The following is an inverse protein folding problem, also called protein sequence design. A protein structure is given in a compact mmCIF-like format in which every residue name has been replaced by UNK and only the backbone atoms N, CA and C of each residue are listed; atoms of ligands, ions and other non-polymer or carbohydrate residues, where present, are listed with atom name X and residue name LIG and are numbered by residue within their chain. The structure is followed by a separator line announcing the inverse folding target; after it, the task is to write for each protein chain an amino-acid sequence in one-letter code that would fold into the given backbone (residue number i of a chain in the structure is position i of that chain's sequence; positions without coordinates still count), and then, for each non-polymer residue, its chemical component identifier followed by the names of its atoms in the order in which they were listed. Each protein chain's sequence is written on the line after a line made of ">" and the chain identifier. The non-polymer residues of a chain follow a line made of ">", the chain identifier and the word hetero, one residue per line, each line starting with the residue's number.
data_IF_892173044069
#
_entry.id   IF_892173044069
#
_cell.length_a   1.000
_cell.length_b   1.000
_cell.length_c   1.000
_cell.angle_alpha   90.00
_cell.angle_beta   90.00
_cell.angle_gamma   90.00
#
_symmetry.space_group_name_H-M   'P 1'
#
loop_
_entity.id
_entity.type
_entity.pdbx_description
1 polymer ?
#
# COMPACT_ATOMS: atom_id res chain seq x y z
N UNK A 1 15.94 48.02 17.67
CA UNK A 1 14.78 47.06 16.84
C UNK A 1 15.78 46.01 17.08
N UNK A 2 15.65 45.01 17.31
CA UNK A 2 16.03 43.88 17.73
C UNK A 2 15.04 42.77 16.73
N UNK A 3 16.11 42.05 15.28
CA UNK A 3 15.41 41.48 14.25
C UNK A 3 15.34 40.23 15.03
N UNK A 4 13.88 39.78 15.04
CA UNK A 4 13.36 38.34 15.37
C UNK A 4 14.35 37.69 14.23
N UNK A 5 14.95 36.45 15.07
CA UNK A 5 15.21 35.53 14.48
C UNK A 5 14.51 34.77 14.23
N UNK A 6 14.30 33.91 13.27
CA UNK A 6 13.29 32.69 12.84
C UNK A 6 13.67 31.83 13.35
N UNK A 7 13.87 31.19 14.18
CA UNK A 7 14.11 30.02 14.75
C UNK A 7 14.34 28.60 13.78
N UNK A 8 15.10 28.47 13.28
CA UNK A 8 15.21 27.28 11.88
C UNK A 8 15.31 26.07 13.20
N UNK A 9 14.47 25.01 13.27
CA UNK A 9 14.07 23.59 13.38
C UNK A 9 14.17 22.68 12.28
N UNK A 10 15.37 21.76 12.35
CA UNK A 10 15.51 20.83 12.14
C UNK A 10 14.57 19.52 12.36
N UNK A 11 13.84 18.60 10.85
CA UNK A 11 13.00 18.10 11.31
C UNK A 11 13.43 16.70 10.57
N UNK A 12 13.20 15.69 11.83
CA UNK A 12 13.52 14.19 11.55
C UNK A 12 12.21 13.51 11.47
N UNK A 13 12.05 12.33 10.52
CA UNK A 13 10.79 11.68 10.37
C UNK A 13 11.40 10.54 10.85
N UNK A 14 10.78 9.60 12.14
CA UNK A 14 11.26 8.44 12.56
C UNK A 14 10.11 6.95 12.19
N UNK A 15 10.53 6.65 11.81
CA UNK A 15 9.76 5.01 11.50
C UNK A 15 9.94 4.00 12.27
N UNK A 16 9.33 2.80 12.23
CA UNK A 16 9.63 1.52 12.57
C UNK A 16 9.17 0.71 11.21
N UNK A 17 10.07 -0.11 10.38
CA UNK A 17 9.72 -0.99 9.68
C UNK A 17 11.19 -2.28 10.28
N UNK A 18 10.47 -3.71 10.39
CA UNK A 18 11.30 -4.85 10.36
C UNK A 18 11.87 -5.24 9.25
N UNK A 19 10.91 -5.25 7.84
CA UNK A 19 11.22 -5.52 6.61
C UNK A 19 11.10 -4.51 5.40
N UNK A 20 11.35 -4.54 4.33
CA UNK A 20 10.76 -3.81 3.13
C UNK A 20 9.90 -4.71 2.06
N UNK A 21 8.97 -3.75 2.48
CA UNK A 21 7.62 -4.74 1.92
C UNK A 21 6.70 -3.19 0.85
N UNK A 22 6.31 -3.61 -0.29
CA UNK A 22 5.95 -2.60 -1.26
C UNK A 22 4.87 -1.28 -0.27
N UNK A 23 4.21 -1.36 1.01
CA UNK A 23 4.25 -0.42 2.05
C UNK A 23 5.28 0.69 2.05
N UNK A 24 6.01 -0.02 2.86
CA UNK A 24 7.74 0.89 3.18
C UNK A 24 8.12 1.51 1.62
N UNK A 25 8.06 0.58 0.70
CA UNK A 25 9.05 1.42 -0.72
C UNK A 25 8.19 2.58 -0.95
N UNK A 26 6.46 2.57 -0.80
CA UNK A 26 5.43 3.67 -1.20
C UNK A 26 6.08 4.68 0.31
N UNK A 27 6.01 4.36 1.43
CA UNK A 27 5.87 5.49 1.96
C UNK A 27 7.51 6.53 2.27
N UNK A 28 8.52 5.55 1.53
CA UNK A 28 9.97 6.09 1.54
C UNK A 28 10.23 6.65 0.46
N UNK A 29 9.10 6.34 -0.90
CA UNK A 29 8.73 7.02 -2.29
C UNK A 29 8.18 8.31 -2.01
N UNK A 30 7.27 8.54 -1.24
CA UNK A 30 6.16 9.79 -0.87
C UNK A 30 7.46 10.53 0.02
N UNK A 31 8.02 10.35 0.83
CA UNK A 31 9.06 10.73 1.51
C UNK A 31 10.08 11.49 0.96
N UNK A 32 10.82 10.77 0.24
CA UNK A 32 11.64 11.39 -0.95
C UNK A 32 11.33 12.57 -1.83
N UNK A 33 9.88 11.73 -2.52
CA UNK A 33 9.24 13.21 -2.99
C UNK A 33 9.52 14.33 -2.53
N UNK A 34 9.74 14.76 -1.06
CA UNK A 34 9.18 16.06 -0.37
C UNK A 34 10.71 16.33 0.87
N UNK A 35 11.54 15.92 -0.31
CA UNK A 35 12.93 15.48 0.56
C UNK A 35 13.13 15.44 2.23
N UNK A 36 12.32 14.70 3.02
CA UNK A 36 11.94 14.18 3.87
C UNK A 36 13.46 13.62 4.47
N UNK A 37 14.25 13.52 5.89
CA UNK A 37 14.88 12.99 6.44
C UNK A 37 14.40 12.17 7.14
N UNK A 38 14.70 10.64 6.85
CA UNK A 38 13.86 9.51 7.67
C UNK A 38 15.04 8.83 8.07
N UNK A 39 14.39 8.42 9.42
CA UNK A 39 15.39 7.16 10.33
C UNK A 39 14.57 5.87 10.32
N UNK A 40 14.88 4.83 9.56
CA UNK A 40 14.10 4.08 9.56
C UNK A 40 14.83 2.79 11.17
N UNK A 41 13.73 2.99 12.04
CA UNK A 41 14.44 1.75 12.96
C UNK A 41 13.76 0.16 12.98
N UNK A 42 14.64 -0.64 13.68
CA UNK A 42 14.34 -2.18 13.88
C UNK A 42 14.52 -3.03 11.99
N UNK A 43 15.44 -2.60 11.18
CA UNK A 43 15.74 -3.00 9.87
C UNK A 43 16.29 -4.23 10.17
N UNK A 44 16.09 -5.20 9.82
CA UNK A 44 16.94 -6.88 10.48
C UNK A 44 16.14 -7.26 11.31
N UNK A 45 15.78 -7.07 12.23
CA UNK A 45 14.98 -7.50 13.75
C UNK A 45 13.62 -8.23 13.31
N UNK A 46 13.74 -9.00 14.23
CA UNK A 46 12.23 -9.90 14.21
C UNK A 46 11.36 -9.53 14.77
N UNK A 47 9.93 -9.35 14.02
CA UNK A 47 9.42 -8.58 14.86
C UNK A 47 8.25 -9.37 16.15
N UNK A 48 8.68 -8.44 16.87
CA UNK A 48 7.89 -9.30 18.57
C UNK A 48 6.63 -8.21 19.30
N UNK A 49 6.21 -7.47 18.02
CA UNK A 49 5.34 -6.39 18.53
C UNK A 49 3.96 -6.87 19.06
N UNK A 50 3.52 -8.33 18.88
CA UNK A 50 2.49 -9.35 18.43
C UNK A 50 1.96 -9.59 16.91
N UNK A 51 0.76 -10.20 17.07
CA UNK A 51 0.56 -11.20 16.19
C UNK A 51 -0.57 -11.03 15.19
N UNK A 52 -1.18 -9.87 14.96
CA UNK A 52 -2.44 -9.70 14.43
C UNK A 52 -2.87 -8.34 14.21
N UNK A 53 -3.24 -8.41 12.70
CA UNK A 53 -4.53 -7.02 12.38
C UNK A 53 -5.49 -7.54 13.34
N UNK A 54 -5.72 -5.88 13.83
CA UNK A 54 -6.13 -6.19 15.13
C UNK A 54 -6.62 -6.22 17.01
N UNK A 55 -5.41 -7.09 16.90
CA UNK A 55 -5.01 -7.17 18.38
C UNK A 55 -4.13 -6.07 18.95
N UNK A 56 -4.05 -6.02 20.29
CA UNK A 56 -3.50 -5.30 21.08
C UNK A 56 -1.73 -5.62 20.93
N UNK A 57 -0.84 -4.44 20.72
CA UNK A 57 0.42 -4.84 20.69
C UNK A 57 1.63 -3.01 19.88
N UNK A 58 2.36 -3.46 19.49
CA UNK A 58 3.03 -2.56 18.98
C UNK A 58 4.56 -1.99 19.78
N UNK A 59 4.71 -2.43 21.10
CA UNK A 59 5.48 -1.93 22.30
C UNK A 59 6.73 -2.04 21.75
N UNK A 60 6.97 -3.40 20.80
CA UNK A 60 8.66 -2.77 20.19
C UNK A 60 8.85 -1.65 19.43
N UNK A 61 7.97 -0.75 19.06
CA UNK A 61 7.98 0.50 18.18
C UNK A 61 8.58 1.82 19.65
N UNK A 62 8.03 1.29 20.61
CA UNK A 62 8.16 2.26 21.63
C UNK A 62 9.30 2.31 22.10
N UNK A 63 9.81 0.86 22.29
CA UNK A 63 11.10 0.45 23.26
C UNK A 63 12.44 1.11 21.75
N UNK A 64 11.64 0.44 20.50
CA UNK A 64 13.14 1.00 19.52
C UNK A 64 12.76 2.81 19.90
N UNK A 65 11.89 2.94 19.78
CA UNK A 65 11.92 5.34 19.88
C UNK A 65 12.25 5.18 21.14
N UNK A 66 12.40 5.16 22.37
CA UNK A 66 13.01 4.75 23.25
C UNK A 66 14.89 4.58 23.14
N UNK A 67 15.28 3.78 23.08
CA UNK A 67 16.96 3.82 22.71
C UNK A 67 17.12 4.83 21.95
N UNK A 68 16.39 4.89 20.59
CA UNK A 68 17.00 6.16 19.44
C UNK A 68 16.67 7.76 20.78
N UNK A 69 15.86 7.46 20.97
CA UNK A 69 15.32 9.26 21.43
C UNK A 69 16.56 9.59 22.78
N UNK A 70 17.12 8.71 23.38
CA UNK A 70 18.68 9.52 24.43
C UNK A 70 19.44 9.91 23.35
N UNK A 71 19.79 9.93 22.54
CA UNK A 71 20.73 10.09 21.77
C UNK A 71 20.40 11.95 21.32
N UNK A 72 18.75 11.97 21.05
CA UNK A 72 18.29 13.45 21.23
C UNK A 72 17.64 14.15 22.39
N UNK A 73 18.40 13.59 23.19
CA UNK A 73 17.56 14.36 24.50
C UNK A 73 17.83 15.73 24.96
N UNK A 74 18.87 16.29 24.28
CA UNK A 74 19.09 17.84 24.65
C UNK A 74 19.38 18.19 23.58
N UNK A 75 18.62 18.00 22.17
CA UNK A 75 19.01 18.82 21.08
C UNK A 75 17.02 19.83 20.71
N UNK A 76 17.41 20.85 21.39
CA UNK A 76 16.36 21.29 21.37
C UNK A 76 16.02 22.22 20.39
N UNK A 77 16.71 22.09 18.81
CA UNK A 77 16.74 22.64 18.28
C UNK A 77 16.03 21.38 16.76
N UNK A 78 15.86 20.32 17.37
CA UNK A 78 15.34 19.41 16.84
C UNK A 78 14.03 19.21 17.37
N UNK A 79 12.78 18.90 15.87
CA UNK A 79 11.35 18.50 16.11
C UNK A 79 11.54 17.03 15.46
N UNK A 80 10.80 16.11 16.28
CA UNK A 80 11.18 14.52 15.30
C UNK A 80 9.19 14.46 15.15
N UNK A 81 9.30 13.63 13.80
CA UNK A 81 8.08 13.37 13.89
C UNK A 81 7.62 11.95 13.80
N UNK A 82 7.11 11.07 14.23
CA UNK A 82 6.93 9.81 14.24
C UNK A 82 5.78 9.30 13.38
N UNK A 83 5.95 8.18 12.64
CA UNK A 83 5.03 7.61 11.62
C UNK A 83 4.95 6.57 11.76
N UNK A 84 3.87 5.45 11.74
CA UNK A 84 3.72 4.06 11.16
C UNK A 84 4.76 4.47 9.63
N UNK A 85 4.61 3.57 9.22
CA UNK A 85 5.29 2.99 7.66
C UNK A 85 4.58 2.34 7.09
N UNK A 86 4.19 1.09 6.92
CA UNK A 86 3.53 0.03 5.71
C UNK A 86 2.09 0.84 5.12
N UNK A 87 1.65 1.69 6.64
CA UNK A 87 0.52 2.21 5.98
C UNK A 87 0.25 4.00 6.00
N UNK A 88 1.26 4.26 5.98
CA UNK A 88 1.58 6.01 5.63
C UNK A 88 2.13 6.29 4.69
N UNK A 89 1.57 7.73 4.03
CA UNK A 89 1.78 8.40 2.73
C UNK A 89 1.83 10.03 3.47
N UNK A 90 2.66 10.68 2.73
CA UNK A 90 3.32 11.86 2.59
C UNK A 90 2.27 12.52 1.70
N UNK A 91 1.44 13.61 2.09
CA UNK A 91 0.88 14.33 0.87
C UNK A 91 0.97 15.98 0.95
N UNK A 92 2.27 16.18 1.72
CA UNK A 92 3.22 17.87 2.09
C UNK A 92 4.45 17.39 2.66
N UNK A 93 4.89 18.60 2.32
CA UNK A 93 6.32 18.97 2.72
C UNK A 93 7.11 19.32 3.94
N UNK A 94 8.36 19.20 4.73
CA UNK A 94 8.85 19.53 5.56
C UNK A 94 8.70 20.96 5.94
N UNK A 95 8.39 21.98 5.40
CA UNK A 95 7.98 23.15 5.88
C UNK A 95 6.81 23.19 6.59
N UNK A 96 5.73 22.51 5.34
CA UNK A 96 4.16 22.67 5.94
C UNK A 96 3.66 21.96 7.77
N UNK A 97 4.25 20.70 7.86
CA UNK A 97 4.27 20.29 9.13
C UNK A 97 5.24 20.96 9.99
N UNK A 98 6.01 21.34 9.78
CA UNK A 98 6.65 22.08 10.98
C UNK A 98 5.77 23.49 11.56
N UNK A 99 5.22 24.03 9.92
CA UNK A 99 4.38 25.45 10.35
C UNK A 99 2.67 25.38 10.78
N UNK A 100 2.65 23.99 10.52
CA UNK A 100 1.57 23.50 11.31
C UNK A 100 1.41 23.18 12.77
N UNK A 101 2.80 22.45 13.09
CA UNK A 101 3.30 22.18 14.38
C UNK A 101 3.37 23.22 14.65
N UNK A 102 3.86 24.41 14.86
CA UNK A 102 4.19 25.38 15.59
C UNK A 102 2.62 26.26 15.73
N UNK A 103 2.23 26.18 14.74
CA UNK A 103 0.67 27.13 14.94
C UNK A 103 0.08 26.42 15.61
N UNK A 104 0.06 24.92 16.21
CA UNK A 104 -0.95 24.10 17.27
C UNK A 104 -0.46 24.95 19.29
N UNK A 105 1.18 25.24 19.00
CA UNK A 105 1.72 25.87 20.25
C UNK A 105 1.56 24.73 21.36
N UNK A 106 2.21 23.55 20.99
CA UNK A 106 1.98 22.47 21.66
C UNK A 106 3.49 22.28 21.69
N UNK A 107 3.63 21.61 22.29
CA UNK A 107 5.31 20.72 22.95
C UNK A 107 5.61 19.51 21.97
N UNK A 108 3.93 18.27 22.00
CA UNK A 108 4.19 17.11 21.35
C UNK A 108 2.61 17.34 21.12
N UNK A 109 2.45 17.04 19.52
CA UNK A 109 1.21 16.95 18.82
C UNK A 109 0.85 15.20 18.27
N UNK A 110 -0.09 14.55 18.97
CA UNK A 110 -0.53 13.31 18.23
C UNK A 110 -1.55 13.27 17.60
N UNK A 111 -1.30 12.22 16.43
CA UNK A 111 -2.63 11.84 15.74
C UNK A 111 -4.21 11.74 16.41
N UNK A 112 -5.39 12.05 16.15
CA UNK A 112 -6.81 12.29 16.54
C UNK A 112 -7.44 11.70 15.91
N UNK A 113 -8.42 10.33 16.58
CA UNK A 113 -9.11 9.77 15.56
C UNK A 113 -10.79 9.75 16.14
N UNK A 114 -11.45 9.40 15.46
CA UNK A 114 -12.75 9.08 15.92
C UNK A 114 -13.35 7.96 16.96
N UNK A 115 -12.51 7.18 16.63
CA UNK A 115 -12.48 5.49 17.41
C UNK A 115 -11.57 5.25 18.72
N UNK A 116 -11.88 5.37 20.00
CA UNK A 116 -10.94 5.35 20.68
C UNK A 116 -11.05 3.62 21.08
N UNK A 117 -9.53 3.32 20.78
CA UNK A 117 -8.87 1.96 20.80
C UNK A 117 -8.00 2.50 21.73
N UNK A 118 -7.59 1.02 22.35
CA UNK A 118 -8.21 -0.75 22.88
C UNK A 118 -9.35 -0.20 23.97
N UNK A 119 -9.10 0.38 25.04
CA UNK A 119 -10.19 0.43 26.08
C UNK A 119 -11.00 1.50 25.88
N UNK A 120 -12.48 1.17 25.69
CA UNK A 120 -13.32 2.20 25.71
C UNK A 120 -13.89 2.68 26.98
N UNK A 121 -13.00 1.96 27.70
CA UNK A 121 -13.54 2.59 29.19
C UNK A 121 -12.88 3.71 29.67
N UNK A 122 -11.91 4.21 29.18
CA UNK A 122 -11.03 5.63 29.20
C UNK A 122 -11.77 6.55 28.63
N UNK A 123 -12.75 6.57 27.95
CA UNK A 123 -13.78 7.49 27.18
C UNK A 123 -13.73 8.76 28.03
N UNK A 124 -14.30 8.85 29.23
CA UNK A 124 -14.51 9.66 30.11
C UNK A 124 -13.16 10.61 30.78
N UNK A 125 -12.07 9.97 30.18
CA UNK A 125 -11.14 10.80 30.81
C UNK A 125 -10.45 11.62 30.21
N UNK A 126 -11.01 11.17 28.75
CA UNK A 126 -10.68 12.24 27.60
C UNK A 126 -10.97 13.57 27.86
N UNK A 127 -10.18 14.58 28.12
CA UNK A 127 -11.01 16.24 27.55
C UNK A 127 -12.42 16.01 26.52
N UNK A 128 -13.17 17.36 26.56
CA UNK A 128 -14.43 17.11 25.96
C UNK A 128 -13.82 17.85 24.71
N UNK A 129 -14.25 17.54 23.21
CA UNK A 129 -13.73 17.97 22.30
C UNK A 129 -15.40 18.55 21.61
N UNK A 130 -15.44 19.83 21.64
CA UNK A 130 -17.07 19.98 21.08
C UNK A 130 -16.69 19.88 19.06
N UNK A 131 -15.57 20.18 18.58
CA UNK A 131 -15.68 20.00 17.11
C UNK A 131 -14.12 19.28 16.72
N UNK A 132 -14.24 18.20 16.41
CA UNK A 132 -12.76 17.75 16.02
C UNK A 132 -13.39 15.86 16.78
N UNK A 133 -11.77 15.02 15.90
CA UNK A 133 -11.67 14.22 16.45
C UNK A 133 -11.06 13.66 17.67
N UNK A 134 -11.85 12.94 18.86
CA UNK A 134 -11.16 13.27 20.52
C UNK A 134 -10.35 12.46 21.13
N UNK A 135 -10.39 11.13 20.29
CA UNK A 135 -9.16 10.36 20.52
C UNK A 135 -7.81 10.07 20.30
N UNK A 136 -6.41 9.75 21.29
CA UNK A 136 -5.47 9.81 20.69
C UNK A 136 -5.13 8.49 19.70
N UNK A 137 -4.14 8.77 18.77
CA UNK A 137 -3.94 7.66 17.62
C UNK A 137 -2.24 7.84 17.49
N UNK A 138 -1.55 6.47 18.04
CA UNK A 138 -0.16 6.64 18.03
C UNK A 138 0.60 6.33 16.73
N UNK A 139 -0.09 6.34 15.90
CA UNK A 139 0.44 5.88 14.47
C UNK A 139 0.94 7.48 13.64
N UNK A 140 0.82 8.38 14.59
CA UNK A 140 1.63 9.20 14.08
C UNK A 140 1.70 10.56 15.55
N UNK A 141 2.67 10.86 15.51
CA UNK A 141 2.57 12.03 16.70
C UNK A 141 3.83 13.11 15.80
N UNK A 142 3.89 14.35 16.32
CA UNK A 142 5.35 15.39 16.16
C UNK A 142 5.46 16.39 17.46
N UNK A 143 6.52 16.57 17.66
CA UNK A 143 6.96 17.05 18.74
C UNK A 143 9.05 17.48 19.00
N UNK A 144 8.96 18.06 19.91
CA UNK A 144 10.53 18.35 20.24
C UNK A 144 11.10 17.57 21.01
N UNK A 145 12.22 16.87 20.11
CA UNK A 145 12.85 15.67 20.68
C UNK A 145 13.10 15.66 22.39
N UNK A 146 13.38 16.55 23.21
CA UNK A 146 13.38 16.54 24.92
C UNK A 146 12.19 16.02 25.01
N UNK A 147 10.64 16.65 24.35
CA UNK A 147 9.80 16.34 25.06
C UNK A 147 9.40 14.61 24.58
N UNK A 148 9.22 14.70 23.73
CA UNK A 148 9.30 13.58 22.83
C UNK A 148 10.20 12.30 23.60
N UNK A 149 11.31 12.53 23.82
CA UNK A 149 12.35 11.74 24.75
C UNK A 149 11.67 11.42 25.95
N UNK A 150 11.20 12.16 27.08
CA UNK A 150 10.36 12.48 28.17
C UNK A 150 9.24 11.63 27.87
N UNK A 151 8.23 11.40 26.82
CA UNK A 151 7.07 10.12 26.33
C UNK A 151 7.71 8.73 26.84
N UNK A 152 8.74 8.80 25.74
CA UNK A 152 9.21 7.37 25.62
C UNK A 152 10.27 6.92 26.64
N UNK A 153 11.03 7.70 27.29
CA UNK A 153 11.23 7.16 28.42
C UNK A 153 10.51 6.65 29.82
N UNK A 154 9.40 6.81 29.56
CA UNK A 154 8.12 6.07 30.55
C UNK A 154 8.21 4.66 30.44
N UNK A 155 8.46 4.35 28.79
CA UNK A 155 8.13 3.06 28.53
C UNK A 155 8.87 1.66 29.59
N UNK A 156 8.22 0.93 29.95
CA UNK A 156 8.45 0.24 31.12
C UNK A 156 8.01 -1.54 30.69
N UNK A 157 7.26 -1.57 29.70
CA UNK A 157 6.45 -2.61 28.93
C UNK A 157 7.05 -3.69 28.06
N UNK A 158 6.83 -4.76 27.68
CA UNK A 158 7.33 -5.73 26.84
C UNK A 158 7.13 -5.13 25.57
N UNK A 159 7.60 -6.27 24.46
CA UNK A 159 7.56 -5.58 23.01
C UNK A 159 6.22 -5.83 22.63
N UNK A 160 5.57 -6.90 23.46
CA UNK A 160 3.73 -6.82 22.49
C UNK A 160 2.72 -6.34 23.77
N UNK A 161 3.26 -5.72 24.23
CA UNK A 161 2.20 -4.70 25.35
C UNK A 161 1.60 -3.69 24.05
N UNK A 162 0.65 -3.18 24.77
CA UNK A 162 0.33 -1.98 23.13
C UNK A 162 0.68 -0.26 23.58
N UNK A 163 1.19 -0.26 22.40
CA UNK A 163 1.81 1.18 22.48
C UNK A 163 0.98 2.42 22.40
N UNK A 164 -0.39 2.43 21.86
CA UNK A 164 -1.30 3.09 21.69
C UNK A 164 -2.35 3.61 23.07
N UNK A 165 -2.21 2.26 24.26
CA UNK A 165 -2.44 2.35 25.21
C UNK A 165 -1.19 2.91 25.99
N UNK A 166 -0.30 2.77 25.89
CA UNK A 166 1.23 3.50 26.20
C UNK A 166 0.71 4.93 26.70
N UNK A 167 0.50 5.12 25.20
CA UNK A 167 0.66 6.97 25.02
C UNK A 167 -0.73 7.08 25.44
N UNK A 168 -1.85 6.68 25.42
CA UNK A 168 -3.37 6.86 25.85
C UNK A 168 -2.90 7.23 27.40
N UNK A 169 -2.74 6.47 28.06
CA UNK A 169 -2.38 6.50 29.91
C UNK A 169 -1.17 7.89 30.25
N UNK A 170 -0.62 8.07 29.38
CA UNK A 170 0.16 9.39 29.63
C UNK A 170 -1.02 10.29 29.14
N UNK A 171 -1.30 10.33 27.58
CA UNK A 171 -2.23 11.97 27.58
C UNK A 171 -3.71 12.08 28.57
N UNK A 172 -4.02 10.78 28.98
CA UNK A 172 -5.53 10.88 29.94
C UNK A 172 -5.36 11.57 31.26
N UNK A 173 -3.78 11.36 31.48
CA UNK A 173 -3.20 12.05 33.01
C UNK A 173 -3.14 13.33 32.82
N UNK A 174 -3.88 13.96 33.67
CA UNK A 174 -3.76 15.71 33.55
C UNK A 174 -2.76 15.82 34.00
N UNK A 175 -2.00 15.51 34.97
CA UNK A 175 -0.89 16.33 35.33
C UNK A 175 0.23 16.41 34.61
N UNK A 176 0.36 14.68 33.49
CA UNK A 176 1.20 14.58 32.44
C UNK A 176 1.18 15.71 31.47
N UNK A 177 -0.04 15.54 31.59
CA UNK A 177 -0.32 16.02 29.90
C UNK A 177 0.13 17.20 30.37
N UNK A 178 -0.04 17.88 30.92
CA UNK A 178 -0.13 19.84 31.21
C UNK A 178 1.71 19.48 31.64
N UNK A 179 2.08 18.76 31.93
CA UNK A 179 3.64 19.05 32.71
C UNK A 179 4.79 18.95 31.30
N UNK A 180 4.21 17.89 30.37
CA UNK A 180 4.76 17.98 28.47
C UNK A 180 3.74 18.25 27.53
N UNK A 181 2.96 19.13 27.85
CA UNK A 181 1.77 20.01 27.33
C UNK A 181 2.03 19.29 25.87
N UNK A 182 0.79 18.76 25.66
CA UNK A 182 0.38 17.43 24.95
C UNK A 182 -0.85 17.70 24.36
N UNK A 183 -0.64 17.82 23.30
CA UNK A 183 -2.57 17.87 22.51
C UNK A 183 -2.72 17.00 21.24
N UNK A 184 -3.56 16.61 20.68
CA UNK A 184 -4.12 16.07 19.58
C UNK A 184 -4.43 16.78 18.62
N UNK A 185 -4.27 16.74 17.39
CA UNK A 185 -4.71 16.81 16.15
C UNK A 185 -5.90 16.89 15.63
N UNK A 186 -6.93 17.46 16.87
CA UNK A 186 -8.64 17.17 16.75
C UNK A 186 -8.73 17.68 15.29
N UNK A 187 -8.47 18.54 14.88
CA UNK A 187 -9.23 19.16 12.90
C UNK A 187 -8.25 17.79 11.60
N UNK A 188 -7.40 17.49 12.12
CA UNK A 188 -6.18 16.56 11.01
C UNK A 188 -5.64 17.31 9.84
N UNK A 189 -5.22 18.69 10.88
CA UNK A 189 -4.26 19.47 10.26
C UNK A 189 -3.16 19.09 9.70
N UNK A 190 -2.24 18.00 10.13
CA UNK A 190 -1.15 17.50 9.88
C UNK A 190 -1.37 15.90 9.78
N UNK A 191 -2.19 15.21 10.76
CA UNK A 191 -2.76 13.76 10.68
C UNK A 191 -3.76 13.42 10.20
N UNK A 192 -4.15 13.07 9.26
CA UNK A 192 -5.55 11.96 8.70
C UNK A 192 -5.29 10.59 8.84
N UNK A 193 -5.74 9.75 9.95
CA UNK A 193 -6.44 8.93 10.52
C UNK A 193 -7.85 8.47 9.41
N UNK A 194 -7.51 7.36 8.49
CA UNK A 194 -8.48 6.78 7.74
C UNK A 194 -10.20 5.92 8.31
N UNK A 195 -9.32 5.69 9.28
CA UNK A 195 -10.59 4.61 10.40
C UNK A 195 -11.47 5.52 10.95
N UNK A 196 -12.44 5.33 10.40
CA UNK A 196 -14.04 5.58 10.82
C UNK A 196 -13.91 7.44 10.34
N UNK A 197 -13.37 7.80 9.31
CA UNK A 197 -13.39 9.04 8.84
C UNK A 197 -13.13 9.08 7.43
N UNK A 198 -13.70 7.60 6.87
CA UNK A 198 -13.15 7.53 4.94
C UNK A 198 -14.26 8.20 4.32
N UNK A 199 -15.50 8.73 4.92
CA UNK A 199 -16.34 9.60 4.45
C UNK A 199 -16.24 11.36 4.23
N UNK A 200 -15.07 11.38 5.42
CA UNK A 200 -14.51 12.99 5.40
C UNK A 200 -13.51 13.51 4.61
N UNK A 201 -12.91 12.46 3.57
CA UNK A 201 -11.72 12.86 3.08
C UNK A 201 -12.06 12.48 0.90
N UNK A 202 -11.76 13.21 0.58
CA UNK A 202 -11.58 13.30 -1.10
C UNK A 202 -10.32 13.08 -1.60
N UNK A 203 -10.46 12.64 -2.64
CA UNK A 203 -8.50 12.90 -3.27
C UNK A 203 -9.09 14.21 -4.14
N UNK A 204 -8.06 15.27 -3.90
CA UNK A 204 -8.28 16.79 -4.84
C UNK A 204 -6.56 17.09 -5.49
N UNK A 205 -7.14 17.19 -6.47
CA UNK A 205 -6.02 18.05 -7.39
C UNK A 205 -5.57 19.13 -7.51
N UNK A 206 -4.53 19.90 -7.00
CA UNK A 206 -4.40 21.10 -6.75
C UNK A 206 -2.79 21.77 -6.98
N UNK A 207 -2.40 22.27 -7.93
CA UNK A 207 -1.11 22.65 -8.59
C UNK A 207 -0.17 21.85 -8.71
N UNK A 208 -0.92 20.99 -9.91
CA UNK A 208 -0.11 19.65 -10.77
C UNK A 208 -0.05 18.68 -9.92
N UNK A 209 -0.34 18.41 -8.49
CA UNK A 209 -0.16 17.75 -7.58
C UNK A 209 -1.20 16.84 -6.88
N UNK A 210 -1.29 15.68 -6.16
CA UNK A 210 -2.59 14.82 -6.13
C UNK A 210 -2.07 15.27 -4.32
N UNK A 211 -3.09 15.57 -3.73
CA UNK A 211 -3.41 15.36 -1.88
C UNK A 211 -4.83 14.74 -1.63
N UNK A 212 -4.77 14.27 -0.21
CA UNK A 212 -6.08 14.02 0.36
C UNK A 212 -6.73 15.64 1.37
N UNK A 213 -7.89 15.56 1.09
CA UNK A 213 -9.00 16.75 1.32
C UNK A 213 -9.68 16.22 2.86
N UNK A 214 -9.51 16.76 3.98
CA UNK A 214 -10.80 16.44 4.42
C UNK A 214 -11.80 17.61 4.62
N UNK A 215 -12.84 17.07 4.01
CA UNK A 215 -13.98 18.05 3.63
C UNK A 215 -14.64 18.49 4.87
N UNK A 216 -14.37 17.82 6.01
CA UNK A 216 -15.28 18.15 7.23
C UNK A 216 -14.71 19.20 8.01
N UNK A 217 -13.55 19.47 8.23
CA UNK A 217 -12.60 20.51 8.55
C UNK A 217 -11.84 21.35 7.44
N UNK A 218 -12.07 20.77 6.14
CA UNK A 218 -11.58 21.98 5.12
C UNK A 218 -10.12 21.71 5.17
N UNK A 219 -9.06 21.01 5.50
CA UNK A 219 -7.87 20.37 5.98
C UNK A 219 -7.45 19.91 5.16
N UNK A 220 -5.72 20.34 4.31
CA UNK A 220 -5.48 19.57 3.62
C UNK A 220 -4.00 18.76 4.66
N UNK A 221 -4.26 17.42 5.11
CA UNK A 221 -3.36 16.76 5.55
C UNK A 221 -1.72 16.87 5.20
N UNK A 222 -1.29 16.42 6.08
CA UNK A 222 0.29 15.93 6.04
C UNK A 222 1.16 14.67 5.19
N UNK A 223 0.22 14.23 6.92
CA UNK A 223 0.20 11.99 6.63
C UNK A 223 -0.90 11.84 6.55
N UNK A 224 -1.35 10.92 5.62
CA UNK A 224 -2.55 9.91 5.49
C UNK A 224 -2.14 8.62 6.43
N UNK A 225 -2.90 8.01 7.65
CA UNK A 225 -2.75 6.93 7.54
C UNK A 225 -3.68 6.19 7.67
N UNK A 226 -3.34 4.69 6.64
CA UNK A 226 -4.45 3.79 6.99
C UNK A 226 -4.74 3.06 7.59
N UNK A 227 -4.59 3.53 9.12
CA UNK A 227 -5.46 2.67 10.38
C UNK A 227 -6.48 1.80 10.29
N UNK A 228 -6.03 0.82 11.11
CA UNK A 228 -7.13 -0.46 10.97
C UNK A 228 -7.77 -1.36 9.52
N UNK A 229 -8.91 -0.91 9.40
CA UNK A 229 -9.32 -1.72 8.19
C UNK A 229 -9.45 -0.81 7.11
N UNK A 230 -8.56 -0.11 6.80
CA UNK A 230 -8.79 1.27 6.03
C UNK A 230 -7.36 0.82 4.77
N UNK A 231 -6.51 -0.48 5.09
CA UNK A 231 -5.59 -0.26 3.89
C UNK A 231 -5.58 0.08 2.63
N UNK A 232 -7.19 -1.03 1.74
CA UNK A 232 -7.49 -0.49 0.30
C UNK A 232 -7.57 0.66 0.37
N UNK A 233 -7.98 1.61 1.11
CA UNK A 233 -8.52 3.00 0.81
C UNK A 233 -7.08 3.85 0.72
N UNK A 234 -6.37 3.53 1.31
CA UNK A 234 -4.81 4.38 1.38
C UNK A 234 -3.88 3.69 0.16
N UNK A 235 -4.46 2.35 -0.47
CA UNK A 235 -3.82 1.86 -1.59
C UNK A 235 -4.50 2.87 -2.80
N UNK A 236 -5.71 3.34 -2.85
CA UNK A 236 -6.62 4.04 -3.87
C UNK A 236 -6.10 5.62 -3.25
N UNK A 237 -5.37 5.81 -2.80
CA UNK A 237 -5.02 7.49 -2.14
C UNK A 237 -3.77 7.41 -2.78
N UNK A 238 -3.00 6.00 -2.41
CA UNK A 238 -1.11 6.19 -3.23
C UNK A 238 -0.92 5.60 -4.63
N UNK A 239 -2.74 5.50 -5.33
CA UNK A 239 -2.17 5.27 -6.93
C UNK A 239 -1.97 7.10 -6.95
N UNK A 240 -2.57 7.98 -6.76
CA UNK A 240 -1.85 9.56 -6.73
C UNK A 240 -1.86 10.47 -6.05
N UNK A 241 -1.30 10.46 -4.26
CA UNK A 241 -0.48 11.40 -3.78
C UNK A 241 0.78 10.79 -2.93
N UNK A 242 1.83 11.40 -3.46
CA UNK A 242 1.69 12.88 -4.03
C UNK A 242 1.57 13.61 -5.24
N UNK A 243 2.12 12.68 -6.30
CA UNK A 243 2.17 12.28 -7.38
C UNK A 243 2.57 11.37 -8.74
N UNK A 244 1.76 10.14 -7.74
CA UNK A 244 1.96 9.23 -8.60
C UNK A 244 0.95 9.13 -9.76
N UNK A 245 -0.05 9.83 -9.85
CA UNK A 245 -0.59 9.63 -10.97
C UNK A 245 -1.02 11.15 -10.51
N UNK A 246 -0.69 12.34 -11.95
CA UNK A 246 -1.17 13.37 -11.76
C UNK A 246 -1.93 13.67 -13.46
N UNK A 247 -3.23 14.92 -13.19
CA UNK A 247 -3.39 15.15 -14.20
C UNK A 247 -2.96 15.69 -15.66
N UNK A 248 -1.30 16.38 -15.17
CA UNK A 248 -0.70 17.19 -16.12
C UNK A 248 -0.06 16.12 -16.50
N UNK A 249 0.42 14.74 -16.43
CA UNK A 249 1.92 14.39 -16.11
C UNK A 249 1.30 12.70 -16.42
N UNK A 250 0.20 12.82 -15.95
CA UNK A 250 -0.17 10.93 -16.22
C UNK A 250 0.19 10.24 -14.91
N UNK A 251 0.47 9.00 -15.34
CA UNK A 251 1.20 8.27 -13.89
C UNK A 251 3.00 8.28 -14.31
N UNK A 252 3.43 8.79 -13.18
CA UNK A 252 5.33 9.57 -13.32
C UNK A 252 5.54 8.12 -12.46
N UNK A 253 4.86 7.31 -12.01
CA UNK A 253 5.58 6.11 -11.48
C UNK A 253 5.50 4.82 -12.15
N UNK A 254 4.76 4.72 -13.15
CA UNK A 254 4.89 3.05 -14.13
C UNK A 254 6.04 3.25 -15.06
N UNK A 255 6.61 4.16 -15.12
CA UNK A 255 8.28 3.97 -15.65
C UNK A 255 9.31 3.64 -14.68
N UNK A 256 8.93 3.96 -13.34
CA UNK A 256 9.94 3.62 -12.22
C UNK A 256 10.46 2.27 -11.91
N UNK A 257 11.52 1.80 -11.95
CA UNK A 257 11.76 0.30 -11.75
C UNK A 257 11.37 -0.20 -12.56
N UNK A 258 11.78 -0.09 -14.02
CA UNK A 258 11.21 -1.15 -15.50
C UNK A 258 12.20 -2.17 -15.75
N UNK A 259 12.26 -2.80 -16.45
CA UNK A 259 13.16 -3.78 -16.60
C UNK A 259 13.14 -3.63 -17.93
N UNK A 260 14.79 -3.20 -18.53
CA UNK A 260 14.60 -3.47 -19.99
C UNK A 260 14.97 -5.26 -21.09
N UNK A 261 14.34 -5.84 -21.10
CA UNK A 261 14.09 -7.18 -21.69
C UNK A 261 14.89 -7.01 -23.21
N UNK A 262 15.21 -5.77 -23.73
CA UNK A 262 15.76 -5.80 -24.90
C UNK A 262 17.71 -6.00 -24.72
N UNK A 263 17.66 -5.32 -23.58
CA UNK A 263 19.31 -5.82 -22.63
C UNK A 263 19.90 -7.10 -22.40
N UNK A 264 18.77 -8.24 -21.91
CA UNK A 264 19.20 -9.35 -21.56
C UNK A 264 19.66 -10.11 -22.53
N UNK A 265 20.94 -10.68 -22.09
CA UNK A 265 21.31 -11.92 -23.18
C UNK A 265 20.36 -13.28 -23.10
N UNK A 266 19.47 -13.90 -21.70
CA UNK A 266 18.89 -14.80 -21.88
C UNK A 266 17.42 -13.81 -21.30
N UNK A 267 16.11 -14.45 -22.12
CA UNK A 267 14.73 -13.40 -21.31
C UNK A 267 14.45 -14.75 -20.26
N UNK A 268 14.20 -14.23 -19.48
CA UNK A 268 12.99 -15.09 -18.04
C UNK A 268 12.20 -15.86 -18.50
N UNK A 269 12.49 -17.38 -17.92
CA UNK A 269 11.53 -18.01 -18.14
C UNK A 269 10.77 -17.57 -17.91
N UNK A 270 9.04 -18.60 -18.52
CA UNK A 270 7.84 -18.29 -18.09
C UNK A 270 7.02 -19.52 -18.16
N UNK A 271 6.27 -19.56 -17.16
CA UNK A 271 5.18 -20.50 -17.23
C UNK A 271 3.79 -19.95 -17.32
N UNK A 272 3.43 -20.13 -18.79
CA UNK A 272 2.03 -19.87 -19.18
C UNK A 272 0.63 -20.50 -18.32
N UNK A 273 -0.10 -20.54 -17.21
CA UNK A 273 -1.29 -21.25 -16.80
C UNK A 273 -2.58 -20.83 -18.02
N UNK A 274 -3.43 -21.54 -18.65
CA UNK A 274 -4.35 -21.48 -19.27
C UNK A 274 -5.33 -22.62 -18.71
N UNK A 275 -6.22 -21.74 -18.67
CA UNK A 275 -7.68 -21.93 -17.54
C UNK A 275 -8.71 -22.45 -18.86
N UNK A 276 -9.64 -23.52 -19.06
CA UNK A 276 -10.74 -23.79 -19.83
C UNK A 276 -11.78 -24.05 -18.85
N UNK A 277 -12.40 -23.40 -18.00
CA UNK A 277 -12.99 -23.80 -16.50
C UNK A 277 -14.22 -23.70 -17.11
N UNK A 278 -15.05 -23.40 -18.56
CA UNK A 278 -16.37 -22.95 -18.99
C UNK A 278 -16.50 -23.59 -20.65
N UNK A 279 -17.59 -23.59 -21.16
CA UNK A 279 -17.72 -23.48 -22.67
C UNK A 279 -17.16 -22.03 -23.44
N UNK A 280 -16.53 -22.03 -24.02
CA UNK A 280 -15.56 -20.49 -24.49
C UNK A 280 -15.48 -19.95 -25.89
N UNK A 281 -16.65 -19.37 -26.40
CA UNK A 281 -16.51 -19.24 -28.06
C UNK A 281 -15.38 -18.95 -28.48
N UNK A 282 -14.71 -19.62 -29.82
CA UNK A 282 -13.13 -19.02 -30.43
C UNK A 282 -12.44 -19.34 -29.49
N UNK A 283 -12.19 -20.40 -28.86
CA UNK A 283 -11.35 -20.94 -28.07
C UNK A 283 -10.45 -21.90 -29.48
N UNK A 284 -10.56 -21.97 -30.52
CA UNK A 284 -9.34 -22.29 -31.15
C UNK A 284 -8.55 -20.68 -31.60
N UNK A 285 -8.89 -19.88 -31.53
CA UNK A 285 -8.31 -18.47 -32.45
C UNK A 285 -8.04 -18.32 -30.68
N UNK A 286 -8.05 -18.34 -29.90
CA UNK A 286 -7.81 -17.56 -28.24
C UNK A 286 -6.15 -18.82 -28.73
N UNK A 287 -6.22 -20.06 -28.33
CA UNK A 287 -4.87 -21.36 -28.89
C UNK A 287 -4.19 -20.45 -29.59
N UNK A 288 -4.75 -19.63 -30.84
CA UNK A 288 -3.34 -19.71 -31.64
C UNK A 288 -2.79 -18.03 -31.18
N UNK A 289 -3.48 -17.64 -30.20
CA UNK A 289 -2.48 -16.37 -29.85
C UNK A 289 -1.55 -16.52 -28.74
N UNK A 290 -1.50 -17.79 -28.12
CA UNK A 290 -0.69 -18.23 -27.33
C UNK A 290 0.93 -17.75 -28.16
N UNK A 291 0.19 -18.77 -29.14
CA UNK A 291 1.84 -19.17 -29.97
C UNK A 291 2.38 -17.32 -30.98
N UNK A 292 1.43 -16.69 -30.70
CA UNK A 292 1.40 -15.23 -31.86
C UNK A 292 1.90 -14.36 -30.18
N UNK A 293 2.21 -14.48 -28.94
CA UNK A 293 2.88 -13.68 -28.02
C UNK A 293 4.33 -13.48 -28.67
N UNK A 294 4.91 -12.10 -28.54
CA UNK A 294 6.22 -12.05 -29.00
C UNK A 294 7.21 -11.97 -27.47
N UNK A 295 7.41 -13.45 -27.64
CA UNK A 295 8.06 -14.03 -26.49
C UNK A 295 8.66 -14.55 -27.02
N UNK A 296 9.97 -14.71 -26.52
CA UNK A 296 10.60 -16.75 -26.93
C UNK A 296 10.05 -17.62 -26.70
N UNK A 297 9.68 -18.40 -27.96
CA UNK A 297 9.21 -19.77 -27.45
C UNK A 297 10.10 -21.01 -26.89
N UNK A 298 11.49 -20.95 -26.79
CA UNK A 298 12.36 -21.80 -25.89
C UNK A 298 11.87 -21.21 -24.12
N UNK A 299 12.04 -20.29 -24.12
CA UNK A 299 11.62 -19.55 -22.67
C UNK A 299 10.05 -19.82 -22.17
N UNK A 300 9.33 -19.82 -22.69
CA UNK A 300 8.03 -20.51 -22.34
C UNK A 300 7.72 -21.79 -22.20
N UNK A 301 6.63 -21.84 -20.88
CA UNK A 301 6.38 -23.34 -20.62
C UNK A 301 4.50 -22.92 -20.88
N UNK A 302 4.02 -24.47 -21.16
CA UNK A 302 2.67 -24.12 -20.94
C UNK A 302 1.95 -25.34 -20.08
N UNK A 303 0.76 -25.11 -19.22
CA UNK A 303 -0.05 -25.45 -18.26
C UNK A 303 -1.05 -25.41 -18.95
N UNK A 304 -1.93 -26.39 -19.10
CA UNK A 304 -3.13 -26.12 -19.95
C UNK A 304 -4.41 -26.70 -18.84
N UNK A 305 -5.38 -26.30 -18.11
CA UNK A 305 -6.47 -27.55 -17.80
C UNK A 305 -7.95 -26.71 -18.43
N UNK A 306 -8.44 -28.16 -18.90
CA UNK A 306 -9.44 -28.43 -19.40
C UNK A 306 -10.62 -29.16 -18.98
N UNK A 307 -11.59 -28.05 -18.09
CA UNK A 307 -12.62 -28.59 -18.26
C UNK A 307 -13.59 -29.36 -18.44
N UNK A 308 -13.38 -29.05 -19.80
CA UNK A 308 -14.63 -29.42 -20.93
C UNK A 308 -14.66 -29.97 -22.08
N UNK A 309 -15.25 -30.99 -21.65
CA UNK A 309 -15.19 -32.25 -23.08
C UNK A 309 -15.54 -31.75 -24.73
N UNK A 310 -15.94 -30.84 -24.16
CA UNK A 310 -16.11 -30.22 -25.75
C UNK A 310 -15.18 -29.83 -26.10
N UNK A 311 -14.05 -29.31 -25.52
CA UNK A 311 -13.01 -28.68 -26.39
C UNK A 311 -11.83 -29.71 -26.63
N UNK A 312 -11.65 -30.46 -25.55
CA UNK A 312 -10.77 -31.68 -26.04
C UNK A 312 -10.36 -31.57 -27.84
N UNK A 313 -10.86 -31.68 -28.73
CA UNK A 313 -10.82 -31.41 -30.04
C UNK A 313 -9.68 -30.36 -30.06
N UNK A 314 -10.24 -29.18 -29.78
CA UNK A 314 -9.55 -27.70 -30.38
C UNK A 314 -7.73 -27.89 -29.43
N UNK A 315 -7.72 -28.40 -28.08
CA UNK A 315 -6.57 -28.97 -27.75
C UNK A 315 -5.61 -29.86 -28.36
N UNK A 316 -6.65 -30.86 -28.68
CA UNK A 316 -5.44 -31.12 -29.55
C UNK A 316 -4.95 -31.11 -31.07
N UNK A 317 -5.71 -30.21 -31.60
CA UNK A 317 -4.88 -29.48 -32.90
C UNK A 317 -4.29 -28.37 -32.31
N UNK A 318 -4.57 -27.86 -31.00
CA UNK A 318 -3.21 -26.80 -30.71
C UNK A 318 -1.76 -27.23 -30.45
N UNK A 319 -2.24 -28.77 -29.38
CA UNK A 319 -0.71 -29.62 -29.02
C UNK A 319 -0.05 -30.01 -30.62
N UNK A 320 -1.04 -30.68 -31.50
CA UNK A 320 0.10 -30.58 -32.35
C UNK A 320 0.92 -29.46 -33.34
N UNK A 321 0.00 -28.59 -32.98
CA UNK A 321 1.15 -27.51 -33.42
C UNK A 321 2.15 -26.90 -32.44
N UNK A 322 1.40 -26.54 -31.07
CA UNK A 322 2.42 -26.45 -29.89
C UNK A 322 3.91 -27.14 -29.58
N UNK A 323 3.82 -28.00 -29.83
CA UNK A 323 4.71 -29.13 -29.30
C UNK A 323 6.13 -28.95 -30.22
N UNK A 324 5.87 -28.06 -31.58
CA UNK A 324 7.21 -27.95 -32.62
C UNK A 324 7.99 -26.62 -31.86
N UNK A 325 7.24 -25.84 -31.08
CA UNK A 325 8.02 -24.60 -30.67
C UNK A 325 8.09 -24.90 -29.27
N UNK A 326 7.26 -24.90 -28.40
CA UNK A 326 7.26 -25.01 -26.74
C UNK A 326 7.60 -26.10 -26.70
N UNK A 327 8.43 -26.22 -26.02
CA UNK A 327 9.25 -27.61 -25.23
C UNK A 327 8.70 -28.57 -24.74
N UNK A 328 7.78 -27.83 -23.22
CA UNK A 328 7.02 -28.19 -22.10
C UNK A 328 5.97 -27.58 -22.19
N UNK A 329 4.73 -28.53 -22.50
CA UNK A 329 3.33 -28.73 -22.47
C UNK A 329 3.28 -30.04 -21.61
N UNK A 330 2.24 -29.22 -20.47
CA UNK A 330 1.53 -30.23 -19.48
C UNK A 330 0.04 -29.80 -19.44
N UNK A 331 -0.66 -30.56 -20.27
CA UNK A 331 -2.61 -30.58 -20.59
C UNK A 331 -2.90 -31.68 -19.31
N UNK A 332 -4.09 -31.18 -18.68
CA UNK A 332 -5.00 -31.52 -17.54
C UNK A 332 -6.08 -31.35 -18.09
N UNK A 333 -6.83 -32.84 -18.11
CA UNK A 333 -8.01 -32.81 -19.03
C UNK A 333 -9.21 -33.07 -18.07
N UNK A 334 -10.80 -32.96 -18.59
CA UNK A 334 -11.89 -32.98 -17.88
C UNK A 334 -11.86 -34.16 -16.89
N UNK A 335 -11.33 -35.24 -17.05
CA UNK A 335 -10.89 -36.68 -16.85
C UNK A 335 -10.63 -36.76 -15.28
N UNK A 336 -9.53 -35.43 -15.06
CA UNK A 336 -9.24 -35.63 -13.71
C UNK A 336 -10.39 -34.87 -12.45
N UNK A 337 -11.27 -34.08 -13.07
CA UNK A 337 -12.43 -33.83 -12.58
C UNK A 337 -12.12 -32.27 -10.80
N UNK A 338 -11.29 -31.89 -11.42
CA UNK A 338 -10.81 -30.71 -10.72
C UNK A 338 -11.63 -29.92 -10.71
N UNK A 339 -11.11 -29.29 -9.35
CA UNK A 339 -12.42 -28.12 -9.48
C UNK A 339 -11.01 -26.57 -9.95
N UNK A 340 -12.25 -25.50 -9.89
CA UNK A 340 -11.32 -24.36 -10.30
C UNK A 340 -9.63 -23.71 -9.46
N UNK A 341 -10.36 -24.15 -8.44
CA UNK A 341 -9.46 -23.82 -7.00
C UNK A 341 -8.30 -24.77 -7.35
N UNK A 342 -8.10 -26.00 -7.18
CA UNK A 342 -7.66 -26.84 -7.35
C UNK A 342 -6.23 -27.12 -8.56
N UNK A 343 -7.48 -26.78 -9.79
CA UNK A 343 -6.49 -26.60 -11.17
C UNK A 343 -5.47 -25.28 -11.41
N UNK A 344 -5.85 -24.14 -10.96
CA UNK A 344 -4.80 -22.88 -10.68
C UNK A 344 -3.78 -23.31 -9.78
N UNK A 345 -4.07 -23.96 -8.32
CA UNK A 345 -3.22 -24.10 -8.08
C UNK A 345 -2.26 -25.04 -8.11
N UNK A 346 -2.52 -25.98 -8.70
CA UNK A 346 -0.98 -26.69 -9.52
C UNK A 346 -0.67 -26.26 -10.75
N UNK A 347 -1.87 -25.32 -11.67
CA UNK A 347 -0.86 -24.35 -12.64
C UNK A 347 0.30 -23.62 -11.64
N UNK A 348 -0.35 -22.98 -10.82
CA UNK A 348 1.24 -22.22 -10.00
C UNK A 348 1.92 -22.88 -9.15
N UNK A 349 1.61 -23.97 -9.29
CA UNK A 349 2.28 -24.78 -8.54
C UNK A 349 3.28 -25.61 -9.23
N UNK A 350 3.19 -25.97 -10.73
CA UNK A 350 3.92 -25.85 -11.39
C UNK A 350 5.45 -25.10 -12.22
N UNK A 351 4.82 -23.82 -11.70
CA UNK A 351 6.13 -22.70 -12.11
C UNK A 351 6.59 -23.00 -10.38
N UNK A 352 6.28 -22.36 -9.25
CA UNK A 352 6.84 -22.41 -7.83
C UNK A 352 7.71 -24.03 -7.62
N UNK A 353 7.37 -24.92 -8.06
CA UNK A 353 8.20 -25.92 -7.88
C UNK A 353 9.30 -26.26 -8.85
N UNK A 354 9.52 -25.22 -10.24
CA UNK A 354 10.55 -25.27 -10.81
C UNK A 354 11.10 -24.03 -10.75
N UNK A 355 12.67 -24.63 -10.14
CA UNK A 355 13.60 -23.12 -10.48
C UNK A 355 14.22 -22.19 -11.32
N UNK A 356 13.55 -23.22 -11.94
CA UNK A 356 14.17 -21.86 -13.51
C UNK A 356 13.13 -21.40 -13.75
N UNK A 357 11.66 -21.37 -12.98
CA UNK A 357 10.37 -20.46 -13.54
C UNK A 357 10.52 -19.31 -12.60
N UNK A 358 10.55 -18.03 -13.62
CA UNK A 358 10.93 -16.76 -12.84
C UNK A 358 9.61 -15.92 -13.13
N UNK A 359 8.61 -15.92 -14.07
CA UNK A 359 7.19 -15.61 -13.95
C UNK A 359 6.35 -16.39 -13.95
N UNK A 360 5.00 -16.26 -13.65
CA UNK A 360 4.17 -17.05 -13.52
C UNK A 360 3.23 -16.20 -14.01
N UNK A 361 2.38 -16.77 -15.79
CA UNK A 361 1.35 -15.75 -16.39
C UNK A 361 0.15 -16.54 -16.50
N UNK A 362 -0.49 -15.95 -15.73
CA UNK A 362 -1.84 -16.79 -15.54
C UNK A 362 -2.99 -16.19 -16.63
N UNK A 363 -3.56 -16.84 -17.56
CA UNK A 363 -4.90 -16.34 -18.45
C UNK A 363 -6.08 -17.49 -18.43
N UNK A 364 -7.06 -16.86 -18.78
CA UNK A 364 -8.24 -17.73 -18.61
C UNK A 364 -8.54 -17.53 -20.08
N UNK A 365 -9.36 -18.58 -20.68
CA UNK A 365 -10.39 -18.63 -22.10
C UNK A 365 -11.03 -17.49 -22.55
N UNK A 366 -11.41 -16.60 -21.79
CA UNK A 366 -12.01 -15.57 -22.15
C UNK A 366 -11.49 -14.13 -22.38
N UNK A 367 -10.51 -14.36 -22.06
CA UNK A 367 -9.16 -13.18 -21.97
C UNK A 367 -9.26 -13.29 -23.96
N UNK A 368 -8.98 -11.74 -24.35
CA UNK A 368 -8.34 -12.12 -25.99
C UNK A 368 -7.79 -10.85 -25.85
N UNK A 369 -6.35 -11.30 -25.74
CA UNK A 369 -5.09 -10.34 -25.77
C UNK A 369 -5.13 -9.69 -27.42
N UNK A 370 -5.31 -8.84 -27.34
CA UNK A 370 -4.85 -7.95 -28.52
C UNK A 370 -3.18 -7.53 -29.19
N UNK A 371 -2.61 -7.32 -27.76
CA UNK A 371 -1.36 -6.94 -28.10
C UNK A 371 -0.30 -8.36 -27.80
N UNK A 372 0.19 -8.63 -28.95
CA UNK A 372 1.12 -9.46 -28.21
C UNK A 372 2.41 -9.33 -28.01
N UNK A 373 2.23 -8.15 -27.67
CA UNK A 373 3.70 -7.51 -26.47
C UNK A 373 3.00 -7.75 -25.02
N UNK A 374 1.95 -8.14 -25.06
CA UNK A 374 1.20 -7.98 -23.18
C UNK A 374 2.29 -8.88 -22.31
N UNK A 375 2.62 -9.86 -22.66
CA UNK A 375 3.65 -10.55 -22.01
C UNK A 375 5.17 -10.01 -21.27
N UNK A 376 5.89 -9.35 -22.80
CA UNK A 376 6.61 -8.90 -22.48
C UNK A 376 6.34 -7.37 -21.45
N UNK A 377 5.73 -6.31 -21.83
CA UNK A 377 5.31 -4.93 -21.25
C UNK A 377 5.04 -5.40 -19.43
N UNK A 378 4.09 -6.35 -19.35
CA UNK A 378 3.92 -6.87 -17.97
C UNK A 378 5.24 -7.11 -17.37
N UNK A 379 6.04 -7.96 -17.73
CA UNK A 379 7.47 -7.93 -17.09
C UNK A 379 7.97 -7.09 -16.88
N UNK A 380 8.22 -6.00 -18.21
CA UNK A 380 9.36 -5.14 -17.82
C UNK A 380 8.88 -4.01 -16.83
N UNK A 381 7.45 -4.22 -16.22
CA UNK A 381 6.87 -3.43 -15.55
C UNK A 381 7.61 -3.59 -13.82
N UNK A 382 8.21 -4.89 -13.92
CA UNK A 382 9.21 -5.34 -12.63
C UNK A 382 7.88 -4.89 -11.80
N UNK A 383 6.83 -5.71 -11.39
CA UNK A 383 6.48 -6.00 -10.17
C UNK A 383 5.84 -7.65 -9.75
N UNK A 384 5.43 -7.80 -8.59
CA UNK A 384 5.31 -8.63 -8.04
C UNK A 384 4.04 -9.32 -8.69
N UNK A 385 3.16 -8.52 -8.64
CA UNK A 385 1.77 -9.00 -9.35
C UNK A 385 1.02 -7.59 -9.99
N UNK A 386 0.75 -8.18 -11.47
CA UNK A 386 0.51 -7.05 -12.35
C UNK A 386 -0.41 -8.40 -13.45
N UNK A 387 -1.33 -6.91 -14.14
CA UNK A 387 -2.25 -7.71 -14.88
C UNK A 387 -2.59 -6.59 -15.90
N UNK A 388 -2.67 -6.79 -16.75
CA UNK A 388 -3.26 -6.53 -18.24
C UNK A 388 -4.95 -5.71 -17.97
N UNK A 389 -5.51 -4.42 -17.61
CA UNK A 389 -6.42 -3.71 -18.25
C UNK A 389 -7.40 -4.86 -19.02
N UNK A 390 -8.20 -5.59 -19.05
CA UNK A 390 -8.85 -6.24 -20.20
C UNK A 390 -10.88 -6.14 -19.87
N UNK A 391 -11.10 -5.51 -21.03
CA UNK A 391 -12.64 -4.85 -20.56
C UNK A 391 -13.83 -5.72 -21.25
N UNK A 392 -14.94 -6.02 -21.19
CA UNK A 392 -15.57 -6.36 -21.99
C UNK A 392 -16.39 -5.28 -23.51
N UNK A 393 -16.05 -5.92 -24.35
CA UNK A 393 -16.54 -4.78 -25.56
C UNK A 393 -18.02 -3.94 -25.35
N UNK A 394 -17.57 -3.19 -25.32
CA UNK A 394 -18.66 -1.45 -25.43
C UNK A 394 -19.62 -1.76 -23.99
N UNK A 395 -18.87 -2.00 -22.64
CA UNK A 395 -19.26 -2.00 -21.15
C UNK A 395 -18.54 -1.90 -20.79
N UNK A 396 -18.75 -1.39 -19.05
CA UNK A 396 -17.88 -0.98 -17.99
C UNK A 396 -17.57 -2.29 -17.44
N UNK A 397 -18.28 -3.26 -17.71
CA UNK A 397 -17.10 -4.58 -16.70
C UNK A 397 -16.29 -4.67 -17.56
N UNK A 398 -14.73 -5.30 -16.17
CA UNK A 398 -13.17 -5.39 -16.76
C UNK A 398 -13.00 -6.40 -15.90
N UNK A 399 -11.61 -6.70 -15.81
CA UNK A 399 -10.97 -7.54 -15.09
C UNK A 399 -10.24 -7.18 -13.39
N UNK A 400 -10.59 -6.31 -13.15
CA UNK A 400 -10.18 -5.53 -11.76
C UNK A 400 -11.59 -5.11 -11.30
N UNK A 401 -11.44 -4.72 -10.11
CA UNK A 401 -12.52 -4.23 -9.33
C UNK A 401 -11.51 -2.78 -8.18
N UNK A 402 -11.45 -1.63 -8.31
CA UNK A 402 -11.17 -0.36 -7.60
C UNK A 402 -11.52 -0.15 -5.89
N UNK A 403 -12.66 -1.04 -6.10
CA UNK A 403 -12.99 -1.18 -4.64
C UNK A 403 -13.18 -2.63 -3.80
N UNK A 404 -14.23 -2.20 -2.51
CA UNK A 404 -14.46 -3.51 -1.93
C UNK A 404 -15.25 -3.40 -0.82
N UNK A 405 -16.78 -3.65 -0.93
CA UNK A 405 -17.55 -3.16 -0.05
C UNK A 405 -17.53 -4.02 1.57
N UNK A 406 -17.92 -3.44 2.60
CA UNK A 406 -17.46 -3.96 4.33
C UNK A 406 -17.63 -5.30 4.15
N UNK A 407 -18.07 -6.01 3.54
CA UNK A 407 -18.09 -7.37 3.16
C UNK A 407 -17.48 -8.43 2.42
N UNK A 408 -16.42 -7.51 2.15
CA UNK A 408 -15.10 -8.07 1.07
C UNK A 408 -15.42 -8.11 -0.39
N UNK A 409 -16.71 -7.76 -1.20
CA UNK A 409 -17.65 -8.01 -2.12
C UNK A 409 -17.42 -7.02 -2.89
N UNK A 410 -17.61 -7.16 -4.59
CA UNK A 410 -17.43 -6.03 -5.81
C UNK A 410 -17.87 -4.65 -4.50
N UNK A 411 -17.15 -3.02 -5.08
CA UNK A 411 -17.85 -2.28 -4.94
C UNK A 411 -17.39 -1.20 -6.35
N UNK A 412 -17.68 -0.04 -6.92
CA UNK A 412 -17.46 0.72 -7.51
C UNK A 412 -16.50 1.89 -7.15
N UNK A 413 -15.51 1.26 -7.37
CA UNK A 413 -13.98 2.85 -6.72
C UNK A 413 -15.00 4.26 -7.94
N UNK A 414 -14.49 5.55 -7.06
CA UNK A 414 -14.87 6.81 -7.80
C UNK A 414 -13.96 6.74 -8.76
N UNK A 415 -12.98 6.30 -9.02
CA UNK A 415 -12.02 6.50 -10.53
C UNK A 415 -12.31 5.23 -11.69
N UNK A 416 -13.19 4.26 -11.14
CA UNK A 416 -13.08 3.21 -11.90
C UNK A 416 -13.62 3.39 -13.41
N UNK A 417 -14.83 4.26 -13.53
CA UNK A 417 -14.80 4.24 -15.06
C UNK A 417 -13.69 4.67 -15.55
N UNK A 418 -13.28 5.96 -15.56
CA UNK A 418 -12.17 7.02 -15.72
C UNK A 418 -11.00 5.92 -16.35
N UNK A 419 -10.54 4.94 -15.43
CA UNK A 419 -9.77 3.89 -15.58
C UNK A 419 -10.16 2.90 -16.84
N UNK A 420 -11.29 2.63 -16.82
CA UNK A 420 -12.04 1.79 -17.60
C UNK A 420 -11.68 2.03 -19.31
N UNK A 421 -11.92 3.93 -19.16
CA UNK A 421 -12.03 4.69 -20.19
C UNK A 421 -11.07 5.12 -20.91
N UNK A 422 -9.91 4.99 -20.33
CA UNK A 422 -8.10 5.55 -20.32
C UNK A 422 -8.10 7.27 -19.91
N UNK A 423 -8.96 7.24 -19.32
CA UNK A 423 -9.02 8.84 -18.68
C UNK A 423 -7.80 8.86 -17.54
N UNK A 424 -7.75 7.70 -16.68
CA UNK A 424 -6.66 7.77 -15.61
C UNK A 424 -5.81 7.10 -16.01
N UNK A 425 -4.89 6.70 -16.87
CA UNK A 425 -4.31 5.61 -17.11
C UNK A 425 -2.92 5.96 -17.21
#
# INVERSE_FOLDING_TARGET
>A
MTRFGVQLYKLLVITVATKESDGFHRFMQSAKYFNYTVKVLGQGEEWRGGDGINSIGGGQKVRLMKEVMEHYADQDDLVVMFTECFDVIFAGGPEEVLKKFQKANHKVVFAADGILWPDKRLADKYPVVHIGKRYLNSGGFIGYAPYVNRIVQQWNLQDNDDDQLFYTKIYIDPLKREAINITLDHKCKIFQTLNGAVDEVVLKFENGKARAKNTFYETLPVAINGNGPTKILLNYFGNYVPNSWTQDNGCTLCEFDTVDLSAVDVHPNVSIGVFIEQPTPFLPRFLDILLTLDYPKEALKLFIHNKEVYHEKDIKIFFDKAKHEIKTIKIVGPEENLSQAEARNMGMDFCRQDEKCDYYFSVDADVVLTNPRTLKILIEQNRKIIAPLVTRHGKLWSNFWGALSPDGYYARSEDYVDIVQGNRV
#
